data_IF_874004040092
#
_entry.id   IF_874004040092
#
_cell.length_a   1.000
_cell.length_b   1.000
_cell.length_c   1.000
_cell.angle_alpha   90.00
_cell.angle_beta   90.00
_cell.angle_gamma   90.00
#
_symmetry.space_group_name_H-M   'P 1'
#
loop_
_entity.id
_entity.type
_entity.pdbx_description
1 polymer ?
#
# COMPACT_ATOMS: atom_id res chain seq x y z
N UNK A 1 -3.48 -11.01 61.62
CA UNK A 1 -2.22 -10.59 61.96
C UNK A 1 -1.35 -11.19 61.14
N UNK A 2 -0.63 -10.73 60.00
CA UNK A 2 0.84 -11.04 59.71
C UNK A 2 1.55 -10.41 59.67
N UNK A 3 2.91 -10.99 59.71
CA UNK A 3 3.80 -10.29 60.43
C UNK A 3 4.58 -9.82 58.80
N UNK A 4 5.38 -8.88 58.94
CA UNK A 4 5.40 -8.01 57.77
C UNK A 4 7.19 -8.41 57.35
N UNK A 5 7.09 -8.65 55.59
CA UNK A 5 8.52 -9.09 55.17
C UNK A 5 8.82 -7.49 54.40
N UNK A 6 10.08 -7.70 54.14
CA UNK A 6 10.83 -6.21 53.97
C UNK A 6 10.92 -6.26 52.32
N UNK A 7 11.22 -5.05 51.85
CA UNK A 7 10.99 -4.41 50.50
C UNK A 7 12.76 -5.08 49.74
N UNK A 8 13.06 -5.48 48.85
CA UNK A 8 14.08 -5.50 48.25
C UNK A 8 14.79 -6.45 47.76
N UNK A 9 14.73 -6.70 46.25
CA UNK A 9 15.62 -7.62 45.62
C UNK A 9 15.29 -8.88 44.90
N UNK A 10 15.35 -9.14 43.95
CA UNK A 10 15.67 -10.14 43.20
C UNK A 10 15.44 -11.84 43.47
N UNK A 11 14.97 -12.55 42.81
CA UNK A 11 14.42 -14.06 42.92
C UNK A 11 13.29 -14.81 42.52
N UNK A 12 13.69 -15.70 41.67
CA UNK A 12 12.26 -16.23 41.14
C UNK A 12 12.33 -17.49 41.90
N UNK A 13 11.18 -17.80 42.10
CA UNK A 13 10.17 -18.35 40.99
C UNK A 13 8.57 -19.18 41.68
N UNK A 14 7.45 -19.12 41.12
CA UNK A 14 5.98 -19.27 40.84
C UNK A 14 5.61 -19.96 39.60
N UNK A 15 5.74 -21.66 40.17
CA UNK A 15 5.05 -22.45 39.23
C UNK A 15 3.14 -22.08 38.77
N UNK A 16 2.92 -22.87 37.11
CA UNK A 16 2.24 -23.47 37.02
C UNK A 16 0.78 -23.54 37.00
N UNK A 17 0.24 -24.03 36.14
CA UNK A 17 -0.98 -24.79 36.06
C UNK A 17 -2.08 -23.94 36.72
N UNK A 18 -3.57 -23.06 35.71
CA UNK A 18 -4.52 -24.14 34.92
C UNK A 18 -5.18 -23.21 34.21
N UNK A 19 -6.03 -23.73 33.36
CA UNK A 19 -6.54 -22.97 32.28
C UNK A 19 -8.03 -22.16 32.17
N UNK A 20 -8.14 -21.03 31.61
CA UNK A 20 -9.86 -20.54 31.84
C UNK A 20 -9.99 -20.67 30.40
N UNK A 21 -11.32 -21.13 29.79
CA UNK A 21 -11.90 -21.11 28.67
C UNK A 21 -12.51 -19.91 28.74
N UNK A 22 -12.59 -19.03 27.21
CA UNK A 22 -13.50 -18.32 26.67
C UNK A 22 -13.73 -17.12 27.78
N UNK A 23 -13.79 -15.66 27.06
CA UNK A 23 -14.43 -14.95 26.97
C UNK A 23 -14.67 -14.13 26.02
N UNK A 24 -15.11 -13.90 24.86
CA UNK A 24 -15.05 -12.92 23.11
C UNK A 24 -14.15 -11.05 23.96
N UNK A 25 -14.01 -10.64 22.88
CA UNK A 25 -14.06 -9.27 22.68
C UNK A 25 -12.35 -8.76 23.39
N UNK A 26 -11.42 -9.22 22.32
CA UNK A 26 -9.82 -8.94 21.97
C UNK A 26 -9.69 -8.33 20.47
N UNK A 27 -10.39 -7.36 20.03
CA UNK A 27 -9.35 -7.37 18.40
C UNK A 27 -7.84 -6.95 18.88
N UNK A 28 -7.28 -7.75 19.60
CA UNK A 28 -5.55 -7.90 19.80
C UNK A 28 -4.97 -7.56 18.33
N UNK A 29 -4.47 -6.96 18.31
CA UNK A 29 -3.76 -6.93 17.08
C UNK A 29 -4.36 -6.31 15.81
N UNK A 30 -4.11 -5.17 15.81
CA UNK A 30 -4.20 -4.30 14.82
C UNK A 30 -3.15 -4.72 13.85
N UNK A 31 -3.33 -5.71 12.93
CA UNK A 31 -2.48 -6.53 12.13
C UNK A 31 -2.59 -5.24 11.15
N UNK A 32 -1.66 -4.12 11.06
CA UNK A 32 -1.04 -3.36 9.83
C UNK A 32 -1.24 -4.34 9.07
N UNK A 33 -2.02 -4.23 8.02
CA UNK A 33 -2.29 -5.21 6.83
C UNK A 33 -0.44 -4.79 6.22
N UNK A 34 0.16 -6.01 6.14
CA UNK A 34 1.65 -6.02 5.86
C UNK A 34 1.19 -5.53 4.00
N UNK A 35 1.68 -4.43 3.86
CA UNK A 35 0.95 -3.79 2.13
C UNK A 35 0.23 -4.89 1.52
N UNK A 36 -1.11 -5.23 1.65
CA UNK A 36 -1.69 -6.43 0.67
C UNK A 36 -1.44 -5.95 -0.54
N UNK A 37 -1.18 -6.86 -1.88
CA UNK A 37 -1.48 -6.39 -2.66
C UNK A 37 -2.13 -5.40 -3.55
N UNK A 38 -3.12 -5.14 -2.98
CA UNK A 38 -4.99 -4.43 -2.82
C UNK A 38 -4.34 -3.40 -3.03
N UNK A 39 -3.80 -2.92 -1.48
CA UNK A 39 -3.10 -1.83 -1.52
C UNK A 39 -2.10 -1.03 -2.17
N UNK A 40 -1.20 -1.65 -2.74
CA UNK A 40 -0.10 -1.55 -3.77
C UNK A 40 -0.42 -1.00 -4.67
N UNK A 41 -1.63 -1.30 -5.26
CA UNK A 41 -2.54 -1.35 -6.53
C UNK A 41 -3.48 0.41 -6.06
N UNK A 42 -4.04 -0.17 -5.30
CA UNK A 42 -4.57 0.97 -4.78
C UNK A 42 -3.78 2.39 -5.27
N UNK A 43 -2.73 2.68 -4.29
CA UNK A 43 -1.78 3.54 -4.36
C UNK A 43 -0.79 3.75 -5.45
N UNK A 44 -0.70 2.73 -6.42
CA UNK A 44 -0.30 2.74 -7.96
C UNK A 44 -1.13 3.42 -8.87
N UNK A 45 -2.22 2.85 -8.99
CA UNK A 45 -3.97 3.69 -9.21
C UNK A 45 -3.86 5.06 -9.02
N UNK A 46 -3.77 5.67 -7.97
CA UNK A 46 -3.55 7.08 -7.54
C UNK A 46 -2.72 8.05 -8.29
N UNK A 47 -1.65 7.02 -7.66
CA UNK A 47 -0.51 7.98 -8.53
C UNK A 47 -0.28 8.07 -9.97
N UNK A 48 -1.09 7.24 -10.89
CA UNK A 48 -1.05 7.26 -12.19
C UNK A 48 -2.68 8.12 -12.50
N UNK A 49 -3.51 8.65 -11.71
CA UNK A 49 -5.06 9.14 -11.97
C UNK A 49 -4.07 10.50 -11.31
N UNK A 50 -3.39 10.85 -10.75
CA UNK A 50 -2.19 11.87 -9.93
C UNK A 50 -1.80 12.86 -11.34
N UNK A 51 -1.11 11.36 -11.75
CA UNK A 51 -0.01 12.68 -13.57
C UNK A 51 -1.03 12.74 -14.13
N UNK A 52 -2.35 12.25 -14.58
CA UNK A 52 -3.10 12.60 -15.64
C UNK A 52 -4.32 13.21 -14.99
N UNK A 53 -4.53 13.92 -13.57
CA UNK A 53 -4.86 15.40 -13.54
C UNK A 53 -4.93 16.25 -14.21
N UNK A 54 -5.98 16.71 -14.37
CA UNK A 54 -6.03 18.37 -14.94
C UNK A 54 -4.55 18.89 -14.59
N UNK A 55 -4.39 18.99 -13.10
CA UNK A 55 -3.26 20.41 -12.46
C UNK A 55 -2.05 19.67 -13.10
N UNK A 56 -1.98 18.43 -13.10
CA UNK A 56 -0.40 17.63 -13.37
C UNK A 56 -0.19 18.33 -14.76
N UNK A 57 -1.13 17.74 -15.62
CA UNK A 57 -1.24 17.80 -16.98
C UNK A 57 -0.76 19.01 -17.41
N UNK A 58 -1.33 20.27 -16.94
CA UNK A 58 -1.41 21.88 -16.91
C UNK A 58 0.60 22.38 -17.10
N UNK A 59 0.83 21.70 -16.01
CA UNK A 59 2.73 21.97 -15.55
C UNK A 59 3.41 20.91 -16.05
N UNK A 60 3.33 19.44 -16.47
CA UNK A 60 4.12 18.49 -16.70
C UNK A 60 3.90 17.94 -17.97
N UNK A 61 5.04 19.23 -18.90
CA UNK A 61 5.25 18.91 -19.97
C UNK A 61 6.02 17.94 -20.63
N UNK A 62 6.58 17.19 -19.57
CA UNK A 62 6.93 15.54 -19.80
C UNK A 62 5.84 14.23 -19.91
N UNK A 63 5.36 14.89 -19.48
CA UNK A 63 3.53 13.67 -19.11
C UNK A 63 2.99 13.98 -20.81
N UNK A 64 2.54 15.63 -21.19
CA UNK A 64 2.10 15.69 -22.87
C UNK A 64 3.10 15.42 -23.72
N UNK A 65 4.54 15.65 -23.32
CA UNK A 65 5.22 15.07 -24.40
C UNK A 65 5.33 13.36 -24.53
N UNK A 66 4.91 12.83 -23.79
CA UNK A 66 5.06 11.24 -23.96
C UNK A 66 3.17 10.94 -24.64
N UNK A 67 2.58 12.13 -24.46
CA UNK A 67 1.26 11.49 -25.05
C UNK A 67 1.39 11.88 -26.59
N UNK A 68 0.08 10.88 -26.90
CA UNK A 68 -0.21 11.42 -28.70
C UNK A 68 -0.77 12.04 -28.77
N UNK A 69 -1.37 12.33 -30.42
CA UNK A 69 -2.48 12.98 -30.67
C UNK A 69 -3.23 13.05 -29.90
N UNK A 70 -4.08 12.00 -30.08
CA UNK A 70 -5.21 10.92 -29.03
C UNK A 70 -5.10 11.01 -27.64
N UNK A 71 -3.53 12.01 -27.11
CA UNK A 71 -3.87 12.12 -25.39
C UNK A 71 -3.27 10.18 -24.70
N UNK A 72 -2.97 9.33 -25.45
CA UNK A 72 -2.42 7.70 -25.15
C UNK A 72 -1.06 8.18 -24.62
N UNK A 73 -0.58 7.54 -23.76
CA UNK A 73 0.81 7.15 -22.97
C UNK A 73 1.22 5.66 -23.02
N UNK A 74 2.02 5.23 -23.62
CA UNK A 74 2.22 3.92 -23.39
C UNK A 74 2.91 4.26 -21.95
N UNK A 75 2.65 2.72 -21.48
CA UNK A 75 2.73 2.37 -20.04
C UNK A 75 4.38 1.60 -20.01
N UNK A 76 5.36 1.29 -21.19
CA UNK A 76 6.64 1.82 -20.48
C UNK A 76 7.17 3.00 -20.22
N UNK A 77 6.55 4.17 -20.76
CA UNK A 77 7.27 5.06 -20.04
C UNK A 77 6.53 5.60 -18.87
N UNK A 78 5.20 5.19 -18.13
CA UNK A 78 5.25 5.45 -16.84
C UNK A 78 6.13 4.43 -16.38
N UNK A 79 6.32 3.25 -16.88
CA UNK A 79 6.63 2.28 -16.04
C UNK A 79 8.38 2.74 -15.74
N UNK A 80 9.00 3.80 -16.63
CA UNK A 80 9.77 4.45 -16.18
C UNK A 80 10.07 5.73 -15.71
N UNK A 81 9.13 6.23 -14.64
CA UNK A 81 9.23 7.27 -14.11
C UNK A 81 9.17 6.82 -13.10
N UNK A 82 10.07 7.61 -11.97
CA UNK A 82 10.87 8.00 -10.76
C UNK A 82 9.80 7.16 -9.79
N UNK A 83 8.56 7.57 -9.70
CA UNK A 83 7.72 6.78 -8.36
C UNK A 83 7.12 5.81 -8.69
N UNK A 84 7.17 5.51 -9.92
CA UNK A 84 6.57 3.93 -10.34
C UNK A 84 8.13 3.01 -10.33
N UNK A 85 9.30 3.33 -10.60
CA UNK A 85 9.80 2.56 -10.27
C UNK A 85 10.26 2.32 -9.03
N UNK A 86 10.13 3.18 -7.82
CA UNK A 86 10.09 3.42 -6.32
C UNK A 86 9.41 1.94 -5.75
N UNK A 87 8.52 1.98 -6.59
CA UNK A 87 7.30 0.57 -6.10
C UNK A 87 8.16 -0.82 -6.45
N UNK A 88 8.66 -0.94 -7.19
CA UNK A 88 9.46 -2.19 -7.72
C UNK A 88 8.34 -3.02 -8.56
N UNK A 89 7.41 -2.32 -9.05
CA UNK A 89 6.41 -2.88 -9.76
C UNK A 89 6.77 -3.24 -11.53
N UNK A 90 6.17 -4.17 -12.15
CA UNK A 90 6.34 -4.41 -13.53
C UNK A 90 4.91 -3.84 -14.30
N UNK A 91 5.40 -3.64 -15.52
CA UNK A 91 4.10 -3.38 -16.58
C UNK A 91 3.21 -4.14 -16.61
N UNK A 92 2.83 -5.82 -16.22
CA UNK A 92 2.05 -6.64 -16.23
C UNK A 92 1.34 -6.51 -14.45
N UNK A 93 2.06 -5.51 -13.63
CA UNK A 93 1.07 -5.55 -12.13
C UNK A 93 0.25 -3.78 -12.65
N UNK A 94 1.23 -3.09 -13.35
CA UNK A 94 0.63 -1.75 -13.00
C UNK A 94 -1.10 -2.10 -14.31
N UNK A 95 -0.86 -2.65 -15.40
CA UNK A 95 -1.98 -2.71 -15.97
C UNK A 95 -2.64 -3.48 -15.09
N UNK A 96 -2.50 -4.37 -14.59
CA UNK A 96 -3.92 -5.20 -13.52
C UNK A 96 -4.20 -4.58 -12.79
N UNK A 97 -3.33 -3.75 -12.05
CA UNK A 97 -3.97 -2.29 -11.32
C UNK A 97 -4.56 -1.23 -11.72
N UNK A 98 -4.41 -0.81 -13.09
CA UNK A 98 -5.20 -0.13 -13.78
C UNK A 98 -6.52 -0.58 -14.32
N UNK A 99 -6.93 -1.93 -14.67
CA UNK A 99 -7.42 -2.48 -15.06
C UNK A 99 -8.81 -2.61 -14.06
N UNK A 100 -7.97 -2.49 -12.82
CA UNK A 100 -10.03 -1.90 -11.73
C UNK A 100 -9.77 -0.45 -11.76
N UNK A 101 -9.22 0.59 -12.02
CA UNK A 101 -9.64 2.25 -12.36
C UNK A 101 -10.69 2.01 -12.90
N UNK A 102 -11.38 2.96 -12.70
CA UNK A 102 -12.28 3.67 -13.53
C UNK A 102 -11.99 4.99 -14.07
N UNK A 103 -11.37 5.41 -13.52
CA UNK A 103 -10.84 6.86 -14.15
C UNK A 103 -9.92 6.99 -15.53
N UNK A 104 -8.90 5.42 -15.35
CA UNK A 104 -7.63 5.37 -16.49
C UNK A 104 -8.48 4.44 -17.38
N UNK A 105 -8.01 4.60 -18.87
CA UNK A 105 -8.99 3.92 -19.60
C UNK A 105 -7.26 2.83 -20.26
N UNK A 106 -7.71 2.16 -20.64
CA UNK A 106 -6.60 1.18 -21.23
C UNK A 106 -6.76 0.85 -22.38
N UNK A 107 -5.74 0.47 -23.83
CA UNK A 107 -5.69 0.27 -24.77
C UNK A 107 -4.68 -0.22 -25.19
N UNK A 108 -4.39 -1.52 -24.93
CA UNK A 108 -3.12 -2.31 -25.16
C UNK A 108 -2.19 -2.41 -24.49
N UNK A 109 -1.07 -1.79 -25.00
CA UNK A 109 -0.04 -0.88 -23.73
C UNK A 109 0.22 0.45 -23.61
N UNK A 110 -1.16 1.07 -23.51
CA UNK A 110 -1.26 2.30 -23.66
C UNK A 110 -2.51 3.06 -22.76
N UNK A 111 -2.23 3.94 -22.01
CA UNK A 111 -3.20 4.48 -20.74
C UNK A 111 -3.21 6.10 -21.28
N UNK A 112 -4.60 6.12 -20.80
CA UNK A 112 -4.97 7.55 -20.78
C UNK A 112 -6.17 7.84 -19.41
#
# INVERSE_FOLDING_TARGET
>A
YPPAHPSGAAGLPYQQHLPYPYSMNTPMVAMRPSSSTAQLKAELVKQIEYYFSDQNLQGDAFLIALMDEEGWVPISSIADFNRVKRKNVGIPFILDALRVSETIEIQGEKIR
#
